data_IF_795613775507
#
_entry.id   IF_795613775507
#
_cell.length_a   1.000
_cell.length_b   1.000
_cell.length_c   1.000
_cell.angle_alpha   90.00
_cell.angle_beta   90.00
_cell.angle_gamma   90.00
#
_symmetry.space_group_name_H-M   'P 1'
#
loop_
_entity.id
_entity.type
_entity.pdbx_description
1 polymer ?
#
# COMPACT_ATOMS: atom_id res chain seq x y z
N UNK A 1 -13.07 7.04 -2.51
CA UNK A 1 -12.23 7.73 -3.37
C UNK A 1 -11.35 6.67 -3.83
N UNK A 2 -10.93 7.74 -5.43
CA UNK A 2 -9.59 7.28 -6.60
C UNK A 2 -9.17 8.47 -6.61
N UNK A 3 -7.80 7.98 -6.61
CA UNK A 3 -6.59 8.96 -7.38
C UNK A 3 -5.61 8.42 -8.01
N UNK A 4 -5.20 9.34 -9.05
CA UNK A 4 -4.30 9.01 -9.85
C UNK A 4 -2.96 8.91 -9.70
N UNK A 5 -2.20 9.31 -8.81
CA UNK A 5 -0.75 9.44 -8.23
C UNK A 5 -0.44 9.34 -6.32
N UNK A 6 0.60 8.37 -6.14
CA UNK A 6 0.72 8.31 -4.52
C UNK A 6 1.17 10.05 -4.31
N UNK A 7 1.79 10.92 -5.08
CA UNK A 7 2.03 12.24 -4.45
C UNK A 7 0.35 12.56 -3.89
N UNK A 8 -0.59 13.17 -4.82
CA UNK A 8 -1.82 12.97 -4.55
C UNK A 8 -2.64 12.69 -3.38
N UNK A 9 -2.39 11.24 -3.20
CA UNK A 9 -2.99 10.32 -2.05
C UNK A 9 -2.30 11.32 -1.15
N UNK A 10 -0.86 11.12 -1.07
CA UNK A 10 -0.23 11.98 0.43
C UNK A 10 -1.13 12.84 0.88
N UNK A 11 -1.49 14.11 0.17
CA UNK A 11 -2.04 15.45 -0.41
C UNK A 11 -3.29 15.50 0.60
N UNK A 12 -3.85 14.25 -0.50
CA UNK A 12 -5.24 14.21 0.54
C UNK A 12 -5.46 13.30 1.78
N UNK A 13 -4.10 12.34 2.25
CA UNK A 13 -4.02 11.80 3.44
C UNK A 13 -4.02 12.47 4.63
N UNK A 14 -3.49 13.96 4.31
CA UNK A 14 -3.35 14.92 5.40
C UNK A 14 -4.56 15.89 5.34
N UNK A 15 -5.36 15.64 4.84
CA UNK A 15 -7.04 16.84 4.75
C UNK A 15 -8.04 16.23 4.89
N UNK A 16 -8.19 14.37 4.87
CA UNK A 16 -9.22 13.50 4.96
C UNK A 16 -8.91 12.42 6.33
N UNK A 17 -9.69 12.97 7.44
CA UNK A 17 -9.15 12.16 8.82
C UNK A 17 -9.76 10.93 8.77
N UNK A 18 -10.89 10.46 7.44
CA UNK A 18 -11.11 9.14 7.86
C UNK A 18 -10.85 8.18 6.97
N UNK A 19 -9.49 8.40 6.91
CA UNK A 19 -8.95 6.81 5.48
C UNK A 19 -9.06 5.17 6.19
N UNK A 20 -9.69 4.43 6.31
CA UNK A 20 -9.64 2.99 6.61
C UNK A 20 -8.72 2.62 5.97
N UNK A 21 -8.74 2.51 4.83
CA UNK A 21 -7.72 1.13 4.07
C UNK A 21 -7.48 1.99 2.40
N UNK A 22 -5.70 1.69 2.46
CA UNK A 22 -5.39 2.06 1.33
C UNK A 22 -5.41 1.09 0.35
N UNK A 23 -6.02 0.92 -1.03
CA UNK A 23 -5.25 -0.05 -1.76
C UNK A 23 -4.52 0.97 -3.05
N UNK A 24 -3.21 0.37 -3.42
CA UNK A 24 -2.73 0.84 -4.39
C UNK A 24 -1.73 -0.04 -5.25
N UNK A 25 -1.43 0.22 -6.46
CA UNK A 25 -0.66 -0.78 -7.37
C UNK A 25 0.93 -0.10 -6.99
N UNK A 26 1.90 -1.16 -6.75
CA UNK A 26 3.15 -1.04 -6.90
C UNK A 26 3.95 0.08 -7.99
N UNK A 27 3.41 -0.20 -9.23
CA UNK A 27 4.16 0.26 -10.12
C UNK A 27 3.26 1.54 -10.32
N UNK A 28 3.87 2.96 -10.12
CA UNK A 28 3.20 4.10 -10.35
C UNK A 28 4.31 4.84 -10.86
N UNK A 29 4.18 6.10 -11.69
CA UNK A 29 4.97 7.19 -12.07
C UNK A 29 5.52 8.06 -11.17
N UNK A 30 6.51 8.23 -11.18
CA UNK A 30 7.42 8.97 -9.90
C UNK A 30 7.52 8.31 -8.71
N UNK A 31 6.72 7.29 -7.84
CA UNK A 31 6.71 6.95 -6.82
C UNK A 31 6.19 5.80 -6.85
N UNK A 32 6.69 4.13 -6.58
CA UNK A 32 6.10 2.96 -6.10
C UNK A 32 5.30 3.14 -4.46
N UNK A 33 4.39 1.92 -5.12
CA UNK A 33 3.48 1.82 -4.08
C UNK A 33 4.14 1.41 -2.72
N UNK A 34 5.54 0.99 -2.65
CA UNK A 34 6.46 0.91 -1.45
C UNK A 34 6.64 2.21 -0.93
N UNK A 35 7.43 3.02 -1.53
CA UNK A 35 7.51 4.12 -1.34
C UNK A 35 6.43 5.50 -0.50
N UNK A 36 5.32 5.18 -1.18
CA UNK A 36 3.79 5.52 -0.61
C UNK A 36 3.88 4.74 0.34
N UNK A 37 3.85 3.93 0.53
CA UNK A 37 3.87 3.06 2.08
C UNK A 37 4.51 3.25 3.00
N UNK A 38 6.18 3.59 2.72
CA UNK A 38 7.31 4.22 3.97
C UNK A 38 6.27 5.52 4.14
N UNK A 39 6.14 6.55 3.33
CA UNK A 39 5.54 8.04 3.45
C UNK A 39 4.47 7.65 4.66
N UNK A 40 3.30 6.83 4.34
CA UNK A 40 1.93 6.58 5.35
C UNK A 40 2.38 6.24 6.95
N UNK A 41 3.73 4.90 6.77
CA UNK A 41 4.25 4.56 7.92
C UNK A 41 4.92 5.35 8.72
N UNK A 42 5.30 6.19 8.40
CA UNK A 42 6.36 7.22 8.99
C UNK A 42 5.60 8.32 9.70
N UNK A 43 4.31 8.95 9.03
CA UNK A 43 3.62 9.83 9.64
C UNK A 43 2.88 8.93 10.92
N UNK A 44 2.53 9.83 12.28
CA UNK A 44 1.68 9.36 13.57
C UNK A 44 0.37 9.28 12.72
N UNK A 45 -0.48 9.96 12.04
CA UNK A 45 -1.41 10.38 11.80
C UNK A 45 -2.12 9.06 10.56
N UNK A 46 -1.30 8.41 10.06
CA UNK A 46 -1.31 7.34 8.69
C UNK A 46 -0.99 6.03 8.99
N UNK A 47 0.22 5.88 9.92
CA UNK A 47 0.64 4.54 9.72
C UNK A 47 -0.13 3.16 10.28
N UNK A 48 -1.16 3.87 11.19
CA UNK A 48 -2.53 2.61 11.89
C UNK A 48 -3.22 2.45 10.28
N UNK A 49 -3.28 2.90 9.14
CA UNK A 49 -3.96 2.92 8.04
C UNK A 49 -3.73 1.24 7.45
N UNK A 50 -4.26 0.73 7.26
CA UNK A 50 -3.57 -0.73 6.51
C UNK A 50 -3.34 -0.46 5.19
N UNK A 51 -2.08 -0.90 4.30
CA UNK A 51 -2.24 -0.66 2.95
C UNK A 51 -1.95 -1.72 2.36
N UNK A 52 -3.33 -2.24 1.48
CA UNK A 52 -2.48 -3.45 0.19
C UNK A 52 -1.67 -2.80 -0.79
N UNK A 53 -0.77 -3.47 -1.07
CA UNK A 53 -0.54 -2.98 -2.77
C UNK A 53 -0.65 -4.29 -3.54
N UNK A 54 -0.72 -3.92 -4.63
CA UNK A 54 -1.45 -4.71 -5.88
C UNK A 54 -0.46 -4.63 -6.76
N UNK A 55 0.80 -6.05 -6.48
CA UNK A 55 1.60 -5.90 -7.51
C UNK A 55 1.54 -7.27 -8.51
N UNK A 56 1.73 -7.01 -9.80
CA UNK A 56 1.67 -7.94 -11.08
C UNK A 56 2.74 -9.12 -10.70
N UNK A 57 4.04 -8.72 -10.34
CA UNK A 57 5.26 -9.28 -9.98
C UNK A 57 5.65 -10.53 -9.46
N UNK A 58 6.07 -11.48 -9.46
CA UNK A 58 6.34 -12.66 -9.40
C UNK A 58 7.36 -12.76 -8.79
N UNK A 59 8.03 -11.38 -7.86
CA UNK A 59 9.20 -11.71 -7.60
C UNK A 59 9.78 -12.35 -6.00
N UNK A 60 10.29 -13.57 -5.85
CA UNK A 60 10.16 -13.86 -3.98
C UNK A 60 10.50 -12.90 -3.65
N UNK A 61 11.72 -12.52 -3.42
CA UNK A 61 12.46 -11.41 -2.74
C UNK A 61 11.71 -10.11 -2.16
N UNK A 62 10.80 -9.40 -2.81
CA UNK A 62 9.94 -8.33 -2.97
C UNK A 62 9.23 -8.80 -1.53
N UNK A 63 8.63 -10.15 -2.26
CA UNK A 63 7.10 -10.65 -1.40
C UNK A 63 7.65 -10.86 0.19
N UNK A 64 9.05 -11.47 0.35
CA UNK A 64 9.16 -11.19 1.85
C UNK A 64 9.52 -10.17 2.66
N UNK A 65 9.59 -8.35 1.63
CA UNK A 65 9.58 -7.02 2.24
C UNK A 65 8.80 -6.90 2.40
N UNK A 66 7.31 -7.58 1.53
CA UNK A 66 5.81 -7.37 2.22
C UNK A 66 5.57 -7.11 3.31
N UNK A 67 5.60 -8.72 3.43
CA UNK A 67 5.41 -9.86 4.61
C UNK A 67 5.91 -9.32 5.84
N UNK A 68 6.80 -9.07 6.00
CA UNK A 68 7.45 -8.49 7.03
C UNK A 68 7.31 -7.37 7.54
N UNK A 69 6.63 -6.80 7.06
CA UNK A 69 5.74 -5.26 7.11
C UNK A 69 4.26 -5.17 7.17
N UNK A 70 3.09 -6.00 7.51
CA UNK A 70 2.11 -5.79 7.84
C UNK A 70 1.63 -5.47 6.27
N UNK A 71 2.41 -5.67 5.28
CA UNK A 71 1.59 -5.52 4.11
C UNK A 71 0.92 -6.59 3.69
N UNK A 72 -0.19 -6.37 3.19
CA UNK A 72 -0.90 -7.52 2.31
C UNK A 72 -1.12 -7.58 0.96
N UNK A 73 -0.11 -8.55 0.38
CA UNK A 73 -0.19 -8.72 -1.01
C UNK A 73 -1.75 -9.22 -1.03
N UNK A 74 -2.74 -8.93 -2.85
CA UNK A 74 -3.62 -9.89 -2.71
C UNK A 74 -3.47 -11.19 -2.96
N UNK A 75 -2.18 -11.84 -3.76
CA UNK A 75 -1.84 -12.87 -3.73
C UNK A 75 -1.72 -13.92 -2.05
N UNK A 76 -1.20 -13.15 -1.23
CA UNK A 76 -1.76 -13.46 0.11
C UNK A 76 -3.49 -13.55 0.62
N UNK A 77 -3.62 -12.64 0.36
CA UNK A 77 -5.01 -12.92 0.64
C UNK A 77 -5.94 -13.60 -0.46
N UNK A 78 -5.56 -14.21 -1.50
CA UNK A 78 -6.15 -14.97 -2.37
C UNK A 78 -5.63 -16.82 -2.21
N UNK A 79 -4.44 -16.97 -1.40
CA UNK A 79 -3.72 -18.17 -1.33
C UNK A 79 -4.46 -18.20 0.23
N UNK A 80 -5.34 -17.27 0.98
CA UNK A 80 -5.93 -17.48 2.33
C UNK A 80 -7.51 -17.79 1.81
N UNK A 81 -7.75 -17.21 0.75
CA UNK A 81 -9.21 -17.20 0.66
C UNK A 81 -9.52 -18.78 -0.07
N UNK A 82 -8.80 -19.25 -0.59
CA UNK A 82 -9.11 -20.74 -1.46
C UNK A 82 -8.18 -21.55 -0.43
N UNK A 83 -7.79 -21.84 0.97
CA UNK A 83 -7.67 -22.66 1.36
C UNK A 83 -8.85 -22.45 2.83
#
# INVERSE_FOLDING_TARGET
>A
MVVNSGTKALELLGMEPNVNMIITDNWMPKMTGYELLKRIKESSKTREIPVIIMSIENVPNQINRYLKKSIISIKTIIFFLIR
#
